data_IF_801822705258
#
_entry.id   IF_801822705258
#
_cell.length_a   1.000
_cell.length_b   1.000
_cell.length_c   1.000
_cell.angle_alpha   90.00
_cell.angle_beta   90.00
_cell.angle_gamma   90.00
#
_symmetry.space_group_name_H-M   'P 1'
#
loop_
_entity.id
_entity.type
_entity.pdbx_description
1 polymer ?
#
# COMPACT_ATOMS: atom_id res chain seq x y z
N UNK A 1 13.00 10.59 1.05
CA UNK A 1 11.88 9.55 0.84
C UNK A 1 11.60 9.61 2.96
N UNK A 2 10.72 9.47 3.01
CA UNK A 2 9.99 9.51 4.78
C UNK A 2 8.66 8.44 4.44
N UNK A 3 8.38 7.93 5.71
CA UNK A 3 7.63 7.28 6.21
C UNK A 3 6.32 7.38 7.28
N UNK A 4 5.12 7.29 7.13
CA UNK A 4 4.11 7.89 7.94
C UNK A 4 3.50 6.30 8.69
N UNK A 5 3.27 6.12 9.97
CA UNK A 5 2.50 4.95 10.14
C UNK A 5 1.52 5.29 11.27
N UNK A 6 0.91 4.44 10.91
CA UNK A 6 -0.45 4.61 12.31
C UNK A 6 -1.07 3.30 12.72
N UNK A 7 -0.40 2.87 14.24
CA UNK A 7 -0.60 1.56 14.85
C UNK A 7 -2.40 1.37 14.45
N UNK A 8 -2.29 0.42 14.73
CA UNK A 8 -4.18 -0.02 14.51
C UNK A 8 -4.09 -1.28 16.06
N UNK A 9 -5.35 -1.19 16.76
CA UNK A 9 -5.46 -1.91 17.36
C UNK A 9 -5.57 -3.23 17.29
N UNK A 10 -5.18 -4.19 17.82
CA UNK A 10 -5.14 -5.04 17.13
C UNK A 10 -6.42 -6.21 17.04
N UNK A 11 -7.80 -5.62 17.92
CA UNK A 11 -9.02 -5.88 17.19
C UNK A 11 -9.87 -5.01 16.25
N UNK A 12 -9.42 -4.25 15.67
CA UNK A 12 -9.76 -3.47 14.41
C UNK A 12 -9.21 -3.90 13.59
N UNK A 13 -7.74 -4.37 13.56
CA UNK A 13 -6.69 -4.40 11.90
C UNK A 13 -7.64 -6.07 12.34
N UNK A 14 -7.90 -7.17 12.77
CA UNK A 14 -8.57 -8.61 12.95
C UNK A 14 -9.77 -8.07 11.87
N UNK A 15 -10.33 -7.23 12.41
CA UNK A 15 -11.99 -6.90 11.59
C UNK A 15 -11.84 -6.70 10.12
N UNK A 16 -10.40 -5.91 9.74
CA UNK A 16 -10.80 -5.20 8.59
C UNK A 16 -9.55 -6.75 8.26
N UNK A 17 -9.04 -7.23 8.04
CA UNK A 17 -8.19 -8.58 7.49
C UNK A 17 -9.38 -9.36 7.39
N UNK A 18 -10.04 -9.91 7.96
CA UNK A 18 -11.35 -10.53 8.10
C UNK A 18 -12.26 -10.31 6.89
N UNK A 19 -12.20 -8.71 6.94
CA UNK A 19 -13.50 -7.83 6.05
C UNK A 19 -12.32 -8.33 4.56
N UNK A 20 -11.48 -8.06 4.34
CA UNK A 20 -10.23 -8.56 2.76
C UNK A 20 -10.63 -9.64 2.58
N UNK A 21 -9.88 -10.46 3.61
CA UNK A 21 -10.03 -11.90 3.28
C UNK A 21 -11.36 -12.43 2.51
N UNK A 22 -12.21 -12.11 2.72
CA UNK A 22 -14.05 -12.60 2.66
C UNK A 22 -14.18 -11.80 1.45
N UNK A 23 -14.07 -10.40 0.79
CA UNK A 23 -13.86 -10.00 -0.49
C UNK A 23 -13.28 -10.56 -1.19
N UNK A 24 -12.14 -11.33 -0.85
CA UNK A 24 -10.91 -11.76 -1.88
C UNK A 24 -11.46 -13.24 -2.44
N UNK A 25 -11.66 -14.28 -1.03
CA UNK A 25 -12.25 -15.63 -1.14
C UNK A 25 -14.01 -15.16 -1.89
N UNK A 26 -14.52 -14.54 -1.62
CA UNK A 26 -15.61 -14.04 -2.69
C UNK A 26 -15.48 -13.73 -4.12
N UNK A 27 -14.66 -12.54 -4.55
CA UNK A 27 -13.74 -12.53 -5.81
C UNK A 27 -13.14 -13.88 -6.36
N UNK A 28 -12.66 -14.35 -6.01
CA UNK A 28 -12.11 -15.65 -6.47
C UNK A 28 -13.10 -16.46 -6.73
N UNK A 29 -14.31 -16.39 -6.33
CA UNK A 29 -15.35 -17.63 -6.34
C UNK A 29 -16.09 -17.01 -7.31
N UNK A 30 -16.30 -15.80 -7.41
CA UNK A 30 -16.62 -15.32 -8.81
C UNK A 30 -15.67 -15.24 -10.25
N UNK A 31 -15.11 -15.12 -10.02
CA UNK A 31 -13.66 -15.35 -11.21
C UNK A 31 -13.06 -16.96 -11.22
N UNK A 32 -13.89 -18.19 -10.67
CA UNK A 32 -13.90 -19.65 -10.99
C UNK A 32 -15.11 -19.95 -11.54
N UNK A 33 -16.35 -19.19 -11.45
CA UNK A 33 -17.80 -19.21 -11.71
C UNK A 33 -17.67 -18.61 -13.35
N UNK A 34 -16.46 -18.16 -13.38
CA UNK A 34 -16.83 -17.12 -14.87
C UNK A 34 -16.34 -17.90 -15.84
N UNK A 35 -14.98 -18.60 -15.14
CA UNK A 35 -13.91 -19.67 -16.07
C UNK A 35 -13.04 -18.36 -16.51
N UNK A 36 -12.85 -17.24 -15.48
CA UNK A 36 -11.80 -16.61 -15.84
C UNK A 36 -10.26 -16.91 -15.63
N UNK A 37 -9.28 -17.07 -16.58
CA UNK A 37 -8.28 -17.70 -16.60
C UNK A 37 -7.31 -16.02 -16.28
N UNK A 38 -6.58 -16.14 -15.15
CA UNK A 38 -6.04 -14.77 -14.49
C UNK A 38 -4.85 -15.25 -14.24
N UNK A 39 -3.71 -14.18 -14.87
CA UNK A 39 -2.66 -13.68 -15.25
C UNK A 39 -1.44 -14.11 -13.69
N UNK A 40 -2.38 -14.73 -12.65
CA UNK A 40 -1.48 -15.00 -11.07
C UNK A 40 -1.51 -13.62 -10.42
N UNK A 41 -1.86 -12.25 -10.94
CA UNK A 41 -1.75 -11.12 -9.85
C UNK A 41 -3.37 -11.04 -9.00
N UNK A 42 -3.85 -11.52 -9.50
CA UNK A 42 -5.32 -11.65 -8.11
C UNK A 42 -4.93 -12.78 -6.62
N UNK A 43 -3.99 -13.98 -7.01
CA UNK A 43 -3.08 -15.21 -6.60
C UNK A 43 -2.11 -14.15 -5.23
N UNK A 44 -1.27 -13.66 -6.20
CA UNK A 44 -0.69 -13.36 -5.03
C UNK A 44 -1.06 -12.51 -4.47
N UNK A 45 -1.80 -11.40 -4.31
CA UNK A 45 -2.74 -10.41 -3.26
C UNK A 45 -3.89 -10.87 -2.27
N UNK A 46 -4.21 -12.17 -2.94
CA UNK A 46 -5.27 -13.15 -1.39
C UNK A 46 -4.19 -13.68 -1.04
N UNK A 47 -3.00 -14.14 -1.32
CA UNK A 47 -2.19 -14.48 -0.36
C UNK A 47 -1.78 -13.52 0.62
N UNK A 48 -1.12 -12.55 0.34
CA UNK A 48 -1.03 -11.39 1.25
C UNK A 48 -2.45 -11.19 2.32
N UNK A 49 -3.80 -11.43 1.94
CA UNK A 49 -4.26 -11.31 2.87
C UNK A 49 -4.84 -12.69 3.93
N UNK A 50 -4.26 -13.95 3.54
CA UNK A 50 -4.46 -14.84 4.27
C UNK A 50 -3.32 -15.26 5.11
N UNK A 51 -2.06 -14.69 4.93
CA UNK A 51 -0.92 -14.19 5.49
C UNK A 51 -1.62 -13.41 6.78
N UNK A 52 -2.43 -11.95 6.26
CA UNK A 52 -2.27 -11.34 7.55
C UNK A 52 -3.45 -11.58 8.44
N UNK A 53 -4.26 -12.47 8.21
CA UNK A 53 -5.22 -13.19 8.84
C UNK A 53 -5.01 -13.98 9.83
N UNK A 54 -3.61 -14.85 9.20
CA UNK A 54 -2.93 -15.80 10.16
C UNK A 54 -2.50 -14.93 11.18
N UNK A 55 -1.66 -13.84 10.98
CA UNK A 55 -0.79 -12.83 12.25
C UNK A 55 -1.46 -12.26 12.93
N UNK A 56 -2.90 -11.98 12.52
CA UNK A 56 -3.81 -11.19 12.97
C UNK A 56 -4.76 -12.31 14.05
N UNK A 57 -4.37 -13.45 14.17
CA UNK A 57 -4.77 -14.40 15.16
C UNK A 57 -5.60 -13.66 16.55
N UNK A 58 -6.24 -14.04 17.28
CA UNK A 58 -6.35 -13.75 18.90
C UNK A 58 -5.15 -14.52 19.52
N UNK A 59 -4.65 -13.52 20.31
CA UNK A 59 -3.90 -14.11 21.09
C UNK A 59 -2.06 -14.54 20.56
N UNK A 60 -2.02 -13.89 18.96
CA UNK A 60 -0.79 -13.85 18.48
C UNK A 60 0.08 -12.64 18.84
N UNK A 61 -0.19 -11.50 19.62
CA UNK A 61 0.45 -10.08 19.77
C UNK A 61 0.62 -9.29 19.22
N UNK A 62 0.34 -9.51 17.87
CA UNK A 62 0.18 -8.69 16.70
C UNK A 62 -0.67 -7.74 16.51
N UNK A 63 -0.22 -6.76 16.22
CA UNK A 63 -1.26 -5.49 15.73
C UNK A 63 -1.02 -5.06 14.44
N UNK A 64 -2.23 -4.20 13.72
CA UNK A 64 -1.59 -3.77 12.32
C UNK A 64 -1.11 -2.20 12.33
N UNK A 65 -0.62 -2.32 11.27
CA UNK A 65 -0.36 -0.91 10.51
C UNK A 65 -0.78 -0.46 9.57
N UNK A 66 -0.70 0.63 9.51
CA UNK A 66 -1.35 1.39 8.20
C UNK A 66 0.14 2.28 7.72
N UNK A 67 0.16 2.67 6.63
CA UNK A 67 1.80 3.13 6.33
C UNK A 67 1.28 3.79 5.39
N UNK A 68 1.84 4.86 5.46
CA UNK A 68 2.15 5.98 4.09
C UNK A 68 3.51 6.08 3.41
N UNK A 69 4.22 6.29 2.40
CA UNK A 69 5.08 6.94 1.74
C UNK A 69 5.14 8.29 1.29
N UNK A 70 6.56 8.94 1.59
CA UNK A 70 6.49 10.54 0.51
C UNK A 70 7.84 10.30 -0.04
N UNK A 71 7.84 10.01 -1.05
CA UNK A 71 9.23 10.11 -2.20
C UNK A 71 9.48 11.18 -3.14
N UNK A 72 10.45 12.07 -2.79
CA UNK A 72 10.95 12.90 -4.11
C UNK A 72 11.99 11.90 -4.71
N UNK A 73 12.20 12.53 -6.00
CA UNK A 73 13.31 11.96 -7.00
C UNK A 73 13.70 13.06 -7.36
N UNK A 74 14.72 13.02 -8.30
CA UNK A 74 15.27 13.69 -9.12
C UNK A 74 15.95 13.70 -10.37
N UNK A 75 15.76 13.69 -11.30
CA UNK A 75 16.41 13.45 -13.09
C UNK A 75 16.94 14.21 -13.58
N UNK A 76 17.53 13.78 -14.68
CA UNK A 76 18.41 15.10 -15.09
C UNK A 76 17.85 15.58 -16.60
N UNK A 77 16.62 15.39 -16.97
CA UNK A 77 15.55 15.85 -18.07
C UNK A 77 14.23 15.47 -17.78
N UNK A 78 13.35 16.52 -18.47
CA UNK A 78 12.04 16.19 -18.20
C UNK A 78 11.42 14.75 -19.18
N UNK A 79 12.12 14.06 -20.15
CA UNK A 79 12.10 12.96 -20.46
C UNK A 79 12.03 12.20 -19.83
N UNK A 80 13.19 11.69 -18.56
CA UNK A 80 13.32 11.27 -17.50
C UNK A 80 12.09 11.43 -16.31
N UNK A 81 11.52 12.25 -16.53
CA UNK A 81 10.35 12.61 -15.34
C UNK A 81 9.27 11.45 -15.86
N UNK A 82 8.98 11.90 -17.35
CA UNK A 82 8.22 11.10 -17.17
C UNK A 82 8.31 9.24 -17.32
N UNK A 83 9.39 9.15 -17.76
CA UNK A 83 9.33 7.59 -17.68
C UNK A 83 9.61 7.21 -16.08
N UNK A 84 10.47 8.15 -15.49
CA UNK A 84 10.17 7.45 -14.08
C UNK A 84 8.72 7.59 -13.60
N UNK A 85 8.52 8.52 -13.77
CA UNK A 85 6.97 8.70 -13.43
C UNK A 85 5.79 7.21 -13.03
N UNK A 86 5.75 7.32 -14.33
CA UNK A 86 4.89 5.51 -15.47
C UNK A 86 5.59 4.79 -14.82
N UNK A 87 7.09 4.69 -14.68
CA UNK A 87 7.67 3.27 -13.90
C UNK A 87 7.12 3.35 -12.34
N UNK A 88 7.37 4.12 -11.72
CA UNK A 88 6.53 3.98 -10.31
C UNK A 88 5.31 3.91 -10.16
N UNK A 89 4.53 4.59 -11.07
CA UNK A 89 2.75 4.27 -11.28
C UNK A 89 2.39 2.62 -11.47
N UNK A 90 3.57 2.06 -12.17
CA UNK A 90 3.62 0.69 -12.84
C UNK A 90 3.92 -0.32 -11.77
N UNK A 91 4.86 0.17 -10.96
CA UNK A 91 5.44 -0.62 -10.26
C UNK A 91 4.41 -0.57 -8.41
N UNK A 92 3.89 0.34 -8.98
CA UNK A 92 2.86 0.74 -6.83
C UNK A 92 1.52 -0.03 -7.67
N UNK A 93 1.04 0.07 -8.79
CA UNK A 93 0.14 -0.82 -9.36
C UNK A 93 0.27 -2.45 -9.27
N UNK A 94 1.30 -3.12 -9.46
CA UNK A 94 2.16 -4.48 -9.20
C UNK A 94 2.32 -4.61 -7.53
N UNK A 95 2.51 -3.60 -6.78
CA UNK A 95 2.83 -3.99 -5.13
C UNK A 95 1.09 -3.65 -4.85
N UNK A 96 0.57 -3.58 -5.31
CA UNK A 96 -1.15 -3.75 -4.33
C UNK A 96 -1.39 -2.15 -3.83
N UNK A 97 -0.89 -1.13 -4.27
CA UNK A 97 -0.78 0.16 -4.00
C UNK A 97 -1.92 1.00 -4.59
N UNK A 98 -2.53 1.41 -4.05
CA UNK A 98 -4.41 1.65 -4.68
C UNK A 98 -4.16 3.03 -4.97
N UNK A 99 -3.28 3.74 -4.08
CA UNK A 99 -3.74 5.29 -4.02
C UNK A 99 -1.90 6.25 -4.02
N UNK A 100 -1.44 6.58 -5.07
CA UNK A 100 -0.80 7.35 -5.79
C UNK A 100 -0.62 8.94 -5.84
N UNK A 101 -0.41 10.00 -5.29
CA UNK A 101 -0.92 11.23 -5.39
C UNK A 101 0.42 12.21 -6.13
N UNK A 102 0.58 12.26 -6.89
CA UNK A 102 1.55 13.44 -7.26
C UNK A 102 1.47 15.00 -6.70
N UNK A 103 2.42 15.76 -6.16
CA UNK A 103 2.97 16.84 -5.18
C UNK A 103 3.19 17.94 -6.52
N UNK A 104 3.12 17.93 -7.96
CA UNK A 104 3.91 18.83 -8.50
C UNK A 104 3.56 19.73 -8.38
N UNK A 105 2.19 20.09 -8.32
CA UNK A 105 2.02 22.01 -7.41
C UNK A 105 1.47 22.48 -6.50
N UNK A 106 2.22 21.23 -5.35
CA UNK A 106 2.76 21.58 -3.94
C UNK A 106 3.76 21.34 -3.37
N UNK A 107 4.89 22.03 -4.33
CA UNK A 107 6.32 21.75 -3.10
C UNK A 107 6.70 22.33 -1.87
N UNK A 108 6.09 23.04 -1.97
CA UNK A 108 6.09 23.50 -0.17
C UNK A 108 5.53 22.13 0.35
N UNK A 109 4.52 21.77 0.02
CA UNK A 109 4.00 20.63 1.30
C UNK A 109 5.07 19.33 0.85
N UNK A 110 5.37 19.34 -0.21
CA UNK A 110 6.31 18.47 -0.42
C UNK A 110 7.80 18.51 0.11
N UNK A 111 7.70 18.89 -0.01
CA UNK A 111 9.50 19.26 0.84
C UNK A 111 9.34 19.11 1.87
N UNK A 112 8.49 19.49 3.03
CA UNK A 112 7.70 19.58 4.25
C UNK A 112 7.72 17.93 4.96
N UNK A 113 7.07 17.23 4.32
CA UNK A 113 6.77 15.96 3.62
C UNK A 113 7.74 14.46 3.37
N UNK A 114 8.78 15.18 2.91
CA UNK A 114 10.18 14.72 2.69
C UNK A 114 11.26 14.61 2.98
N UNK A 115 11.26 15.84 3.80
CA UNK A 115 12.42 16.62 4.40
C UNK A 115 12.75 15.88 6.08
N UNK A 116 13.61 15.44 6.87
CA UNK A 116 13.52 15.35 8.64
C UNK A 116 13.45 16.29 9.07
N UNK A 117 13.47 17.72 8.56
CA UNK A 117 13.63 18.82 9.45
C UNK A 117 12.07 19.14 9.65
N UNK A 118 11.46 19.06 9.25
CA UNK A 118 9.61 19.76 8.32
C UNK A 118 8.48 18.87 9.38
N UNK A 119 8.78 17.65 10.18
CA UNK A 119 8.12 16.60 11.21
C UNK A 119 8.15 16.70 12.41
N UNK A 120 8.96 17.37 12.59
CA UNK A 120 9.33 17.64 14.34
C UNK A 120 10.12 16.64 15.04
N UNK A 121 10.27 16.72 16.36
CA UNK A 121 10.64 15.68 17.05
C UNK A 121 9.22 14.76 17.59
N UNK A 122 9.18 14.14 17.40
CA UNK A 122 7.91 13.00 17.70
C UNK A 122 8.74 12.17 18.84
N UNK A 123 8.76 12.75 19.93
CA UNK A 123 9.06 12.25 21.21
C UNK A 123 8.02 11.22 21.64
#
# INVERSE_FOLDING_TARGET
>A
MSWVNEVVDAKEARAQAMSDRTSDKAKRHSDASKAKISDGTEQVMSNSSDQRAVDLMPGSGHHGVKWGAYVSFTVDSEEELLRVSTQIESVATDCGIDRLYWLDHRHDMALMAVLPMGRGIRT
#
